data_IF_278300518123
#
_entry.id   IF_278300518123
#
_cell.length_a   1.000
_cell.length_b   1.000
_cell.length_c   1.000
_cell.angle_alpha   90.00
_cell.angle_beta   90.00
_cell.angle_gamma   90.00
#
_symmetry.space_group_name_H-M   'P 1'
#
loop_
_entity.id
_entity.type
_entity.pdbx_description
1 polymer ?
#
# COMPACT_ATOMS: atom_id res chain seq x y z
N UNK A 1 11.88 -3.96 23.24
CA UNK A 1 11.69 -2.86 23.17
C UNK A 1 9.60 -3.20 22.84
N UNK A 2 9.78 -3.71 21.35
CA UNK A 2 8.83 -3.79 21.23
C UNK A 2 7.45 -4.77 21.88
N UNK A 3 8.02 -5.67 22.48
CA UNK A 3 7.65 -6.47 22.85
C UNK A 3 7.13 -5.77 24.68
N UNK A 4 7.18 -5.24 24.91
CA UNK A 4 6.97 -4.72 26.35
C UNK A 4 6.19 -3.53 25.88
N UNK A 5 6.08 -2.88 24.65
CA UNK A 5 5.11 -1.96 24.34
C UNK A 5 3.47 -2.80 24.04
N UNK A 6 3.75 -3.85 23.06
CA UNK A 6 2.75 -5.02 23.12
C UNK A 6 2.38 -5.43 24.17
N UNK A 7 2.83 -5.95 24.71
CA UNK A 7 2.25 -5.79 26.27
C UNK A 7 1.61 -5.48 27.27
N UNK A 8 2.10 -3.98 27.69
CA UNK A 8 1.48 -2.85 27.86
C UNK A 8 0.09 -2.73 26.91
N UNK A 9 0.03 -2.32 25.83
CA UNK A 9 -1.27 -2.16 25.65
C UNK A 9 -2.13 -3.31 25.52
N UNK A 10 -1.58 -4.58 25.30
CA UNK A 10 -2.94 -5.64 25.94
C UNK A 10 -3.89 -5.47 27.53
N UNK A 11 -2.55 -4.92 28.44
CA UNK A 11 -2.91 -4.71 29.87
C UNK A 11 -4.17 -3.71 29.66
N UNK A 12 -3.56 -2.51 29.18
CA UNK A 12 -4.68 -1.70 29.43
C UNK A 12 -6.28 -1.91 28.81
N UNK A 13 -6.45 -2.91 27.88
CA UNK A 13 -7.29 -3.48 26.95
C UNK A 13 -8.54 -3.96 27.88
N UNK A 14 -9.79 -3.90 27.92
CA UNK A 14 -11.03 -4.90 28.17
C UNK A 14 -11.07 -6.19 27.87
N UNK A 15 -11.38 -7.14 28.43
CA UNK A 15 -11.76 -8.35 28.24
C UNK A 15 -12.67 -8.44 26.69
N UNK A 16 -13.40 -7.86 26.92
CA UNK A 16 -14.03 -7.53 25.07
C UNK A 16 -13.51 -7.52 24.49
N UNK A 17 -12.34 -6.46 24.08
CA UNK A 17 -11.58 -6.08 23.38
C UNK A 17 -10.17 -7.19 22.77
N UNK A 18 -9.70 -7.62 24.00
CA UNK A 18 -9.02 -8.51 23.77
C UNK A 18 -9.31 -9.64 23.13
N UNK A 19 -11.01 -10.33 22.84
CA UNK A 19 -11.19 -11.19 22.23
C UNK A 19 -10.94 -10.83 20.99
N UNK A 20 -11.00 -9.40 20.68
CA UNK A 20 -11.43 -8.60 19.32
C UNK A 20 -9.53 -9.02 18.54
N UNK A 21 -9.02 -8.56 19.24
CA UNK A 21 -7.70 -8.25 19.12
C UNK A 21 -6.68 -9.82 19.07
N UNK A 22 -7.04 -10.93 19.47
CA UNK A 22 -6.18 -11.77 20.16
C UNK A 22 -5.33 -12.71 18.62
N UNK A 23 -6.06 -12.25 17.48
CA UNK A 23 -5.06 -13.09 16.52
C UNK A 23 -3.54 -11.65 16.03
N UNK A 24 -3.55 -10.75 16.59
CA UNK A 24 -2.36 -9.62 16.37
C UNK A 24 -1.03 -10.40 16.80
N UNK A 25 -0.14 -10.70 16.35
CA UNK A 25 1.04 -11.22 17.08
C UNK A 25 2.28 -10.27 16.96
N UNK A 26 1.89 -8.92 16.68
CA UNK A 26 3.45 -7.68 16.92
C UNK A 26 2.36 -6.41 16.98
N UNK A 27 2.93 -5.55 17.88
CA UNK A 27 2.39 -4.36 18.22
C UNK A 27 2.22 -3.46 17.14
N UNK A 28 2.45 -3.86 15.82
CA UNK A 28 1.90 -2.93 14.57
C UNK A 28 0.62 -3.57 14.00
N UNK A 29 0.75 -5.08 14.28
CA UNK A 29 -1.05 -5.69 14.04
C UNK A 29 -2.06 -5.68 15.10
N UNK A 30 -1.74 -5.23 16.27
CA UNK A 30 -2.35 -5.02 17.13
C UNK A 30 -2.81 -3.84 17.12
N UNK A 31 -2.14 -2.65 17.03
CA UNK A 31 -2.45 -0.96 16.51
C UNK A 31 -3.49 -0.82 15.72
N UNK A 32 -3.28 -1.80 14.52
CA UNK A 32 -3.60 -2.31 13.06
C UNK A 32 -5.63 -2.26 13.37
N UNK A 33 -5.76 -3.16 14.10
CA UNK A 33 -6.77 -3.78 14.24
C UNK A 33 -7.33 -3.07 15.41
N UNK A 34 -6.55 -2.13 16.40
CA UNK A 34 -7.51 -1.00 17.16
C UNK A 34 -7.85 0.08 16.20
N UNK A 35 -6.80 0.18 15.42
CA UNK A 35 -7.54 1.54 14.01
C UNK A 35 -8.86 0.60 13.83
N UNK A 36 -8.87 -0.27 12.95
CA UNK A 36 -9.77 -1.08 12.40
C UNK A 36 -11.40 -0.82 13.47
N UNK A 37 -10.88 -1.03 14.51
CA UNK A 37 -12.32 -1.25 15.34
C UNK A 37 -12.29 -0.35 16.43
N UNK A 38 -11.61 1.09 16.59
CA UNK A 38 -12.30 2.49 16.75
C UNK A 38 -11.50 3.67 15.86
N UNK A 39 -10.89 3.31 15.26
CA UNK A 39 -10.76 4.28 14.12
C UNK A 39 -10.61 4.35 12.80
N UNK A 40 -11.94 3.66 12.38
CA UNK A 40 -12.70 3.70 11.62
C UNK A 40 -13.38 4.90 11.70
N UNK A 41 -12.89 6.29 10.58
CA UNK A 41 -13.80 7.38 10.94
C UNK A 41 -15.36 7.56 10.46
N UNK A 42 -15.52 6.67 10.75
CA UNK A 42 -17.17 6.29 10.61
C UNK A 42 -18.22 5.50 11.25
N UNK A 43 -18.14 5.14 12.15
CA UNK A 43 -19.36 4.93 13.30
C UNK A 43 -20.03 6.01 14.05
N UNK A 44 -19.62 6.33 15.39
CA UNK A 44 -20.08 7.64 16.06
C UNK A 44 -20.36 8.69 15.12
N UNK A 45 -18.66 9.00 14.14
CA UNK A 45 -18.83 10.41 13.45
C UNK A 45 -19.84 10.47 12.22
N UNK A 46 -20.03 9.29 11.44
CA UNK A 46 -20.79 9.46 10.86
C UNK A 46 -22.38 9.09 11.56
N UNK A 47 -22.55 8.46 12.57
CA UNK A 47 -23.83 8.27 12.79
C UNK A 47 -24.45 9.90 13.62
N UNK A 48 -23.20 10.42 13.79
CA UNK A 48 -23.71 11.95 14.36
C UNK A 48 -23.97 12.91 13.06
N UNK A 49 -23.09 12.98 11.93
CA UNK A 49 -23.24 13.08 11.10
C UNK A 49 -24.83 13.07 10.22
N UNK A 50 -25.06 11.98 9.99
CA UNK A 50 -26.63 11.33 9.47
C UNK A 50 -27.27 11.93 10.50
N UNK A 51 -27.41 11.76 12.03
CA UNK A 51 -28.25 12.24 12.84
C UNK A 51 -28.26 13.83 12.65
N UNK A 52 -27.75 14.58 12.87
CA UNK A 52 -27.32 16.20 12.17
C UNK A 52 -27.85 16.26 10.95
N UNK A 53 -28.01 15.85 9.91
CA UNK A 53 -28.37 15.58 8.25
C UNK A 53 -29.49 15.35 8.66
N UNK A 54 -30.38 14.12 8.80
CA UNK A 54 -31.63 13.96 9.14
C UNK A 54 -32.51 14.80 10.00
N UNK A 55 -32.06 15.33 11.23
CA UNK A 55 -32.53 16.49 11.73
C UNK A 55 -32.21 17.77 11.76
N UNK A 56 -31.65 17.99 10.68
CA UNK A 56 -31.37 19.54 10.31
C UNK A 56 -32.82 20.30 9.93
N UNK A 57 -32.71 21.37 10.69
CA UNK A 57 -33.82 22.61 10.35
C UNK A 57 -32.82 23.30 10.51
N UNK A 58 -34.07 24.38 9.27
CA UNK A 58 -33.80 26.10 9.10
C UNK A 58 -34.03 27.06 10.79
N UNK A 59 -33.04 27.22 10.96
CA UNK A 59 -32.84 28.37 12.05
C UNK A 59 -33.16 29.45 11.58
N UNK A 60 -34.70 29.65 12.22
CA UNK A 60 -35.03 31.27 11.74
C UNK A 60 -34.34 32.45 12.44
N UNK A 61 -33.43 32.42 13.59
CA UNK A 61 -32.72 33.40 13.57
C UNK A 61 -31.17 34.16 12.39
N UNK A 62 -31.17 32.96 11.45
CA UNK A 62 -29.81 32.86 10.25
C UNK A 62 -30.96 33.49 9.41
N UNK A 63 -30.26 33.72 8.39
CA UNK A 63 -30.08 33.77 7.22
C UNK A 63 -30.20 32.91 6.09
N UNK A 64 -31.09 32.43 4.85
CA UNK A 64 -31.14 31.52 3.97
C UNK A 64 -29.76 31.06 3.80
N UNK A 65 -28.77 31.64 3.26
CA UNK A 65 -27.54 31.50 2.84
C UNK A 65 -26.50 30.62 3.78
N UNK A 66 -26.50 31.54 5.41
CA UNK A 66 -26.50 31.00 6.35
C UNK A 66 -26.41 29.73 6.60
N UNK A 67 -27.93 29.27 6.53
CA UNK A 67 -28.65 27.92 6.41
C UNK A 67 -28.13 27.08 5.61
N UNK A 68 -27.89 27.58 4.09
CA UNK A 68 -27.68 26.74 3.08
C UNK A 68 -26.01 26.53 3.32
N UNK A 69 -25.20 27.10 3.81
CA UNK A 69 -23.56 26.99 3.88
C UNK A 69 -23.74 25.64 4.92
N UNK A 70 -24.23 25.71 6.23
CA UNK A 70 -24.50 25.15 7.00
C UNK A 70 -25.23 23.49 6.77
N UNK A 71 -25.59 23.46 5.93
CA UNK A 71 -26.43 22.23 5.36
C UNK A 71 -25.26 21.69 4.31
N UNK A 72 -25.19 22.17 3.49
CA UNK A 72 -23.61 22.33 2.45
C UNK A 72 -22.09 21.44 3.20
N UNK A 73 -22.17 22.02 4.31
CA UNK A 73 -21.34 21.83 5.48
C UNK A 73 -21.37 19.83 5.47
N UNK A 74 -22.77 19.76 6.57
CA UNK A 74 -22.83 18.72 6.55
C UNK A 74 -22.88 17.46 5.28
N UNK A 75 -23.32 18.01 4.00
CA UNK A 75 -23.07 17.20 2.90
C UNK A 75 -21.66 16.98 2.55
N UNK A 76 -20.72 18.14 2.53
CA UNK A 76 -19.21 18.20 2.24
C UNK A 76 -18.53 16.92 3.07
N UNK A 77 -18.87 17.05 4.56
CA UNK A 77 -18.27 16.41 5.86
C UNK A 77 -18.86 14.45 5.75
N UNK A 78 -19.86 14.31 5.18
CA UNK A 78 -20.31 13.01 4.63
C UNK A 78 -20.01 12.38 4.03
N UNK A 79 -19.73 13.15 2.66
CA UNK A 79 -18.89 12.83 1.57
C UNK A 79 -17.28 12.28 2.00
N UNK A 80 -16.83 13.05 2.47
CA UNK A 80 -15.36 13.10 3.10
C UNK A 80 -15.04 11.88 3.78
N UNK A 81 -15.49 11.23 4.60
CA UNK A 81 -16.14 9.80 5.66
C UNK A 81 -15.28 8.64 4.56
N UNK A 82 -16.07 9.10 3.26
CA UNK A 82 -16.21 7.84 2.27
C UNK A 82 -14.28 8.03 1.15
N UNK A 83 -13.51 8.87 1.29
CA UNK A 83 -12.75 9.12 0.55
C UNK A 83 -11.54 9.12 0.97
N UNK A 84 -11.09 8.65 2.64
CA UNK A 84 -9.70 8.84 3.13
C UNK A 84 -9.34 6.84 2.91
N UNK A 85 -10.09 5.96 2.27
CA UNK A 85 -9.36 4.84 2.15
C UNK A 85 -8.68 4.16 1.04
N UNK A 86 -9.20 5.32 -0.57
CA UNK A 86 -8.80 5.21 -1.66
C UNK A 86 -7.59 5.85 -2.23
N UNK A 87 -7.33 7.37 -1.39
CA UNK A 87 -6.22 7.80 -1.45
C UNK A 87 -5.10 7.60 -1.43
N UNK A 88 -4.54 6.46 -0.33
CA UNK A 88 -3.64 6.16 0.64
C UNK A 88 -2.67 5.36 -0.50
N UNK A 89 -3.58 3.95 -0.89
CA UNK A 89 -3.33 2.74 -1.54
C UNK A 89 -2.86 3.37 -3.07
N UNK A 90 -2.91 4.71 -3.53
CA UNK A 90 -2.63 5.03 -5.17
C UNK A 90 -1.01 5.90 -5.08
N UNK A 91 -0.36 5.73 -3.65
CA UNK A 91 0.77 6.55 -3.49
C UNK A 91 1.81 5.68 -3.37
N UNK A 92 1.80 4.04 -3.47
CA UNK A 92 2.86 3.43 -3.69
C UNK A 92 3.06 3.12 -4.98
N UNK A 93 3.57 4.02 -5.51
CA UNK A 93 3.78 3.81 -7.13
C UNK A 93 5.64 3.61 -7.07
N UNK A 94 6.32 2.33 -7.39
CA UNK A 94 7.49 2.07 -7.16
C UNK A 94 8.53 2.93 -7.62
N UNK A 95 9.56 3.31 -7.03
CA UNK A 95 10.62 4.59 -7.38
C UNK A 95 11.58 3.84 -8.49
N UNK A 96 11.54 2.53 -8.87
CA UNK A 96 12.40 2.19 -9.67
C UNK A 96 11.80 2.15 -11.62
N UNK A 97 11.70 3.14 -11.49
CA UNK A 97 12.12 3.47 -13.41
C UNK A 97 12.29 4.55 -13.44
N UNK A 98 13.77 4.87 -13.10
CA UNK A 98 14.33 6.01 -13.91
C UNK A 98 16.00 6.14 -13.35
N UNK A 99 16.56 4.94 -13.15
CA UNK A 99 17.73 4.00 -13.05
C UNK A 99 17.81 4.66 -14.95
N UNK A 100 18.68 5.85 -14.59
CA UNK A 100 19.12 6.43 -16.70
C UNK A 100 19.96 5.56 -16.85
N UNK A 101 19.64 4.69 -17.91
CA UNK A 101 20.83 3.62 -18.72
C UNK A 101 21.97 4.75 -19.43
N UNK A 102 23.07 5.16 -18.80
CA UNK A 102 24.32 4.93 -19.16
C UNK A 102 24.56 4.90 -20.12
N UNK A 103 24.68 5.41 -21.61
CA UNK A 103 25.57 5.28 -23.32
C UNK A 103 26.56 3.71 -22.81
N UNK A 104 27.76 4.18 -21.36
CA UNK A 104 28.44 3.31 -21.23
C UNK A 104 27.93 1.74 -21.28
N UNK A 105 27.24 1.51 -20.67
CA UNK A 105 26.96 0.07 -19.93
C UNK A 105 26.18 -0.65 -21.48
N UNK A 106 25.36 -0.19 -22.06
CA UNK A 106 24.82 -0.73 -23.96
C UNK A 106 26.29 -1.20 -24.35
N UNK A 107 27.12 0.01 -24.86
CA UNK A 107 28.55 -0.22 -25.02
C UNK A 107 29.32 -1.44 -24.69
N UNK A 108 29.10 -1.58 -23.12
CA UNK A 108 30.22 -2.50 -22.58
C UNK A 108 29.50 -4.25 -23.35
N UNK A 109 27.92 -4.34 -23.08
CA UNK A 109 27.06 -5.34 -23.33
C UNK A 109 26.89 -5.96 -24.78
N UNK A 110 27.44 -4.74 -25.58
CA UNK A 110 27.64 -4.96 -26.82
C UNK A 110 28.80 -6.04 -27.44
N UNK A 111 30.13 -4.82 -26.54
CA UNK A 111 31.55 -5.42 -26.94
C UNK A 111 31.40 -6.98 -26.06
N UNK A 112 30.69 -7.68 -24.97
CA UNK A 112 30.77 -8.37 -24.21
C UNK A 112 30.10 -9.75 -25.07
N UNK A 113 29.22 -9.42 -25.87
CA UNK A 113 28.41 -10.39 -26.64
C UNK A 113 28.85 -10.62 -27.70
N UNK A 114 29.76 -9.26 -28.67
CA UNK A 114 30.93 -10.05 -29.92
C UNK A 114 31.59 -10.26 -29.21
N UNK A 115 32.47 -10.49 -28.28
CA UNK A 115 34.04 -11.66 -27.44
C UNK A 115 32.99 -13.35 -27.48
N UNK A 116 31.87 -13.00 -27.29
CA UNK A 116 31.24 -14.83 -26.71
C UNK A 116 31.05 -15.15 -27.74
N UNK A 117 30.95 -14.45 -29.23
CA UNK A 117 30.19 -14.62 -30.29
C UNK A 117 31.71 -15.72 -31.10
N UNK A 118 32.45 -14.61 -31.09
CA UNK A 118 34.14 -15.01 -31.72
C UNK A 118 34.68 -16.38 -30.66
N UNK A 119 33.97 -16.29 -29.20
CA UNK A 119 34.82 -17.43 -28.55
C UNK A 119 34.41 -18.60 -29.61
N UNK A 120 32.57 -18.74 -29.74
CA UNK A 120 31.82 -19.89 -30.36
C UNK A 120 32.64 -20.43 -31.59
N UNK A 121 33.21 -19.04 -32.39
CA UNK A 121 33.70 -19.53 -33.47
C UNK A 121 34.88 -20.44 -33.51
N UNK A 122 35.79 -19.83 -32.50
CA UNK A 122 37.47 -20.26 -32.43
C UNK A 122 36.78 -21.52 -31.76
N UNK A 123 36.10 -22.07 -30.74
CA UNK A 123 35.98 -23.51 -30.15
C UNK A 123 35.12 -24.40 -30.66
N UNK A 124 34.48 -23.91 -31.94
CA UNK A 124 33.44 -24.71 -32.61
C UNK A 124 34.65 -26.03 -33.14
N UNK A 125 35.38 -27.02 -32.92
CA UNK A 125 35.70 -28.42 -33.09
C UNK A 125 34.54 -28.33 -34.80
N UNK A 126 34.95 -29.15 -35.79
CA UNK A 126 34.10 -29.51 -37.05
C UNK A 126 33.38 -30.39 -36.69
N UNK A 127 31.92 -30.52 -36.48
CA UNK A 127 31.01 -31.65 -36.55
C UNK A 127 31.24 -33.33 -36.46
N UNK A 128 32.10 -33.08 -37.49
CA UNK A 128 33.06 -34.47 -37.61
C UNK A 128 33.90 -35.20 -36.41
N UNK A 129 34.48 -34.10 -36.24
CA UNK A 129 35.56 -34.10 -35.30
C UNK A 129 34.55 -34.50 -33.44
N UNK A 130 33.59 -33.98 -33.71
CA UNK A 130 33.08 -34.19 -32.32
C UNK A 130 31.95 -35.38 -32.42
N UNK A 131 32.06 -35.55 -33.28
CA UNK A 131 31.45 -37.66 -33.81
C UNK A 131 32.07 -38.41 -33.95
N UNK A 132 33.00 -38.00 -34.20
CA UNK A 132 34.28 -39.24 -34.04
C UNK A 132 34.89 -39.40 -32.97
N UNK A 133 34.75 -38.45 -31.49
CA UNK A 133 34.86 -38.42 -30.60
C UNK A 133 34.11 -39.16 -29.82
N UNK A 134 32.63 -38.93 -29.95
CA UNK A 134 31.22 -39.77 -29.74
C UNK A 134 31.52 -41.42 -29.63
N UNK A 135 32.20 -41.67 -31.13
CA UNK A 135 32.04 -43.08 -31.77
C UNK A 135 33.08 -44.17 -31.18
N UNK A 136 33.81 -43.37 -30.61
CA UNK A 136 34.99 -43.95 -29.41
C UNK A 136 34.52 -44.34 -28.18
N UNK A 137 33.69 -45.21 -27.80
CA UNK A 137 33.16 -45.91 -26.77
C UNK A 137 33.02 -47.43 -27.03
#
# INVERSE_FOLDING_TARGET
MDEMVYLTILLYLSDKVLRLVDEATTTGELWKKLESLYLTKSLPNNLYLKEKFFGYKIDQSKDLEENLDEFQKIVVDLNNIGQSEEQTLGKMKNPRRDAGRNAGDEKKMKLQSERRRKLRDENEEPLEVEIMKAARI
#
